data_IF_926654294045
#
_entry.id   IF_926654294045
#
_cell.length_a   1.000
_cell.length_b   1.000
_cell.length_c   1.000
_cell.angle_alpha   90.00
_cell.angle_beta   90.00
_cell.angle_gamma   90.00
#
_symmetry.space_group_name_H-M   'P 1'
#
loop_
_entity.id
_entity.type
_entity.pdbx_description
1 polymer ?
#
# COMPACT_ATOMS: atom_id res chain seq x y z
N UNK A 1 -8.88 10.74 -4.39
CA UNK A 1 -7.62 9.65 -3.68
C UNK A 1 -8.15 9.22 -2.37
N UNK A 2 -7.42 7.84 -2.59
CA UNK A 2 -7.59 7.24 -1.02
C UNK A 2 -6.40 6.11 -1.15
N UNK A 3 -5.88 5.88 0.39
CA UNK A 3 -4.57 5.03 0.75
C UNK A 3 -4.80 3.64 1.70
N UNK A 4 -5.23 2.83 1.44
CA UNK A 4 -5.37 1.59 2.41
C UNK A 4 -4.33 1.20 2.77
N UNK A 5 -3.60 0.64 3.53
CA UNK A 5 -2.43 -0.18 4.14
C UNK A 5 -2.88 -1.64 3.89
N UNK A 6 -1.97 -2.60 3.33
CA UNK A 6 -2.23 -3.74 2.99
C UNK A 6 -2.28 -4.58 4.05
N UNK A 7 -2.31 -4.55 4.83
CA UNK A 7 -1.85 -5.42 6.53
C UNK A 7 -3.17 -5.20 6.67
N UNK A 8 -4.20 -4.23 6.85
CA UNK A 8 -5.67 -3.84 6.75
C UNK A 8 -6.44 -5.02 6.58
N UNK A 9 -5.73 -6.14 5.01
CA UNK A 9 -6.13 -6.54 4.64
C UNK A 9 -6.04 -8.24 4.62
N UNK A 10 -7.05 -9.21 5.77
CA UNK A 10 -6.23 -10.46 6.40
C UNK A 10 -6.41 -11.44 5.32
N UNK A 11 -7.88 -11.02 4.24
CA UNK A 11 -7.92 -12.27 3.81
C UNK A 11 -8.50 -11.76 2.01
N UNK A 12 -8.28 -12.53 1.12
CA UNK A 12 -9.16 -12.32 -0.21
C UNK A 12 -10.84 -12.09 -0.28
N UNK A 13 -11.23 -11.23 -0.84
CA UNK A 13 -13.25 -11.40 -0.85
C UNK A 13 -13.13 -12.68 -1.95
N UNK A 14 -14.57 -13.11 -1.10
CA UNK A 14 -14.77 -14.32 -2.01
C UNK A 14 -15.22 -13.95 -3.54
N UNK A 15 -15.15 -14.56 -4.63
CA UNK A 15 -16.42 -14.23 -5.91
C UNK A 15 -17.41 -14.29 -5.64
N UNK A 16 -18.43 -13.44 -6.38
CA UNK A 16 -19.74 -13.61 -6.70
C UNK A 16 -20.56 -12.51 -5.45
N UNK A 17 -21.39 -12.84 -4.49
CA UNK A 17 -22.69 -11.41 -3.97
C UNK A 17 -21.10 -12.04 -2.26
N UNK A 18 -21.10 -10.56 -2.25
CA UNK A 18 -20.28 -10.29 -1.04
C UNK A 18 -21.37 -9.89 0.09
N UNK A 19 -21.54 -10.17 0.91
CA UNK A 19 -22.14 -10.13 2.68
C UNK A 19 -21.41 -9.55 3.73
N UNK A 20 -22.18 -8.70 4.83
CA UNK A 20 -21.21 -8.03 5.26
C UNK A 20 -20.18 -9.17 6.17
N UNK A 21 -20.84 -10.33 6.36
CA UNK A 21 -20.06 -11.33 7.56
C UNK A 21 -18.61 -11.59 6.44
N UNK A 22 -18.70 -11.26 5.27
CA UNK A 22 -17.36 -11.14 3.91
C UNK A 22 -16.35 -10.39 4.67
N UNK A 23 -17.23 -9.01 4.56
CA UNK A 23 -16.22 -7.46 4.84
C UNK A 23 -15.47 -7.90 6.44
N UNK A 24 -16.57 -8.54 7.17
CA UNK A 24 -15.54 -8.92 8.70
C UNK A 24 -14.24 -9.98 8.40
N UNK A 25 -14.16 -10.86 7.91
CA UNK A 25 -13.48 -11.32 7.43
C UNK A 25 -12.49 -10.77 6.52
N UNK A 26 -12.54 -9.99 5.79
CA UNK A 26 -11.54 -9.33 5.15
C UNK A 26 -10.53 -8.52 5.88
N UNK A 27 -11.35 -7.46 6.63
CA UNK A 27 -11.05 -6.29 7.78
C UNK A 27 -10.13 -6.88 8.87
N UNK A 28 -9.69 -6.96 9.44
CA UNK A 28 -9.38 -7.26 10.96
C UNK A 28 -9.52 -6.26 11.71
N UNK A 29 -9.61 -5.17 11.17
CA UNK A 29 -9.84 -3.96 12.18
C UNK A 29 -10.87 -3.25 11.26
N UNK A 30 -11.96 -2.85 12.50
CA UNK A 30 -12.69 -1.73 12.18
C UNK A 30 -11.72 -0.16 12.11
N UNK A 31 -11.78 0.29 11.07
CA UNK A 31 -10.55 1.73 10.87
C UNK A 31 -11.48 2.30 10.80
N UNK A 32 -11.27 4.14 11.11
CA UNK A 32 -12.03 5.09 10.67
C UNK A 32 -11.05 5.40 9.54
N UNK A 33 -12.41 5.89 8.44
CA UNK A 33 -11.81 6.65 7.29
C UNK A 33 -11.01 8.06 7.69
N UNK A 34 -10.72 8.17 7.66
CA UNK A 34 -9.78 9.77 8.09
C UNK A 34 -9.61 10.31 6.43
N UNK A 35 -9.87 12.12 6.40
CA UNK A 35 -9.56 12.66 5.46
C UNK A 35 -8.50 13.64 6.08
N UNK A 36 -7.58 14.08 4.83
CA UNK A 36 -6.34 14.68 5.53
C UNK A 36 -6.35 15.65 3.56
N UNK A 37 -5.90 16.59 4.43
CA UNK A 37 -5.18 17.96 3.19
C UNK A 37 -3.93 17.79 3.16
N UNK A 38 -3.10 17.62 2.16
CA UNK A 38 -1.41 16.97 2.25
C UNK A 38 -1.19 17.84 0.44
N UNK A 39 -0.20 18.54 0.79
CA UNK A 39 1.06 18.79 -0.33
C UNK A 39 1.43 17.65 -1.09
N UNK A 40 1.57 17.58 -2.25
CA UNK A 40 2.07 16.82 -3.15
C UNK A 40 3.80 15.96 -2.75
N UNK A 41 4.59 17.03 -1.71
CA UNK A 41 5.78 16.84 -1.41
C UNK A 41 5.10 15.96 -0.17
N UNK A 42 4.51 15.82 0.81
CA UNK A 42 4.27 15.35 1.99
C UNK A 42 3.74 13.54 0.90
N UNK A 43 2.69 13.58 0.17
CA UNK A 43 2.23 12.74 -0.51
C UNK A 43 3.32 11.69 -1.14
N UNK A 44 4.12 12.34 -1.84
CA UNK A 44 5.78 11.54 -2.15
C UNK A 44 6.32 11.03 -1.04
N UNK A 45 6.47 11.76 0.08
CA UNK A 45 7.34 11.26 1.45
C UNK A 45 6.72 10.10 2.20
N UNK A 46 4.94 10.39 1.94
CA UNK A 46 4.31 9.44 2.82
C UNK A 46 4.45 7.82 1.81
N UNK A 47 4.28 7.92 0.62
CA UNK A 47 4.48 6.77 -0.15
C UNK A 47 5.90 6.11 -0.29
N UNK A 48 7.13 7.00 0.27
CA UNK A 48 8.18 6.56 0.00
C UNK A 48 8.32 5.83 1.04
N UNK A 49 8.13 6.04 2.69
CA UNK A 49 7.82 5.42 3.52
C UNK A 49 7.08 4.60 3.73
N UNK A 50 6.00 4.11 2.98
CA UNK A 50 5.08 3.45 3.03
C UNK A 50 5.44 2.00 2.17
N UNK A 51 6.68 2.09 1.35
CA UNK A 51 7.20 0.77 0.68
C UNK A 51 8.73 0.86 1.00
N UNK A 52 9.21 1.63 2.36
CA UNK A 52 10.55 1.44 2.56
C UNK A 52 10.41 -0.01 3.34
N UNK A 53 9.90 -0.96 3.51
CA UNK A 53 9.99 -2.27 4.48
C UNK A 53 9.87 -3.23 3.65
N UNK A 54 9.86 -2.62 2.39
CA UNK A 54 10.06 -4.12 0.64
C UNK A 54 11.02 -4.03 0.47
N UNK A 55 11.57 -5.55 0.63
CA UNK A 55 12.82 -5.71 0.43
C UNK A 55 13.14 -6.93 -1.12
N UNK A 56 14.35 -6.73 -1.50
CA UNK A 56 14.92 -7.96 -2.71
C UNK A 56 16.01 -8.82 -1.93
N UNK A 57 15.49 -10.22 -2.21
CA UNK A 57 16.38 -11.36 -2.08
C UNK A 57 17.46 -11.07 -2.93
N UNK A 58 18.61 -12.25 -2.44
CA UNK A 58 19.49 -12.25 -3.19
C UNK A 58 19.09 -12.50 -4.79
N UNK A 59 18.23 -13.40 -5.49
CA UNK A 59 18.21 -13.77 -6.52
C UNK A 59 16.89 -11.96 -7.29
N UNK A 60 16.94 -11.00 -6.47
CA UNK A 60 16.51 -10.02 -7.08
C UNK A 60 14.95 -9.86 -7.22
N UNK A 61 14.53 -10.76 -6.39
CA UNK A 61 12.52 -11.00 -5.95
C UNK A 61 12.43 -10.13 -4.94
N UNK A 62 11.15 -9.84 -4.59
CA UNK A 62 10.53 -9.52 -3.43
C UNK A 62 10.45 -10.68 -2.14
N UNK A 63 11.66 -10.18 -1.44
CA UNK A 63 11.64 -11.40 0.04
C UNK A 63 10.46 -11.39 0.53
N UNK A 64 9.79 -12.64 0.80
CA UNK A 64 8.52 -12.84 1.47
C UNK A 64 8.81 -13.32 2.87
N UNK A 65 9.94 -13.23 3.34
CA UNK A 65 10.63 -12.72 4.69
C UNK A 65 9.91 -11.69 5.60
N UNK A 66 10.15 -10.46 4.44
CA UNK A 66 10.74 -9.51 4.92
C UNK A 66 9.89 -7.73 4.11
N UNK A 67 8.55 -9.03 4.53
CA UNK A 67 7.00 -7.73 3.96
C UNK A 67 7.23 -7.05 5.39
N UNK A 68 6.17 -5.99 4.71
CA UNK A 68 5.40 -5.17 5.77
C UNK A 68 3.89 -4.86 5.58
N UNK A 69 3.06 -4.65 6.97
CA UNK A 69 1.59 -4.36 6.52
C UNK A 69 1.12 -2.85 6.02
N UNK A 70 2.63 -2.09 6.13
CA UNK A 70 2.33 -0.44 5.41
C UNK A 70 2.19 -0.27 3.89
N UNK A 71 2.29 -1.65 3.58
CA UNK A 71 2.34 -1.31 1.83
C UNK A 71 1.05 -0.80 0.95
N UNK A 72 1.01 0.23 0.94
CA UNK A 72 0.38 1.20 0.09
C UNK A 72 -0.78 0.58 -1.13
N UNK A 73 -2.12 0.06 -0.58
CA UNK A 73 -3.26 0.04 -1.89
C UNK A 73 -3.75 1.18 -1.70
N UNK A 74 -3.38 2.24 -3.80
CA UNK A 74 -3.98 2.92 -3.88
C UNK A 74 -5.22 3.24 -4.81
N UNK A 75 -6.08 4.42 -4.82
CA UNK A 75 -7.42 4.38 -5.33
C UNK A 75 -6.89 6.13 -5.42
N UNK A 76 -7.53 6.13 -7.22
CA UNK A 76 -7.56 7.63 -7.96
C UNK A 76 -6.20 7.94 -8.21
N UNK A 77 -4.99 7.27 -8.32
CA UNK A 77 -3.92 7.36 -8.63
C UNK A 77 -3.31 5.95 -8.80
N UNK A 78 -1.78 6.10 -9.18
CA UNK A 78 -0.91 5.01 -9.59
C UNK A 78 0.29 5.46 -8.71
N UNK A 79 1.29 4.49 -8.55
CA UNK A 79 2.85 4.80 -8.65
C UNK A 79 3.42 3.63 -8.70
N UNK A 80 4.95 4.13 -8.70
CA UNK A 80 5.92 2.87 -8.98
C UNK A 80 7.25 3.81 -8.05
N UNK A 81 7.98 2.59 -7.78
CA UNK A 81 8.96 2.68 -6.94
C UNK A 81 10.29 1.86 -7.09
N UNK A 82 11.13 1.87 -7.24
CA UNK A 82 13.06 1.27 -7.66
C UNK A 82 13.20 0.79 -5.99
N UNK A 83 12.32 -0.71 -5.98
CA UNK A 83 13.40 -1.30 -4.58
C UNK A 83 14.53 -1.65 -4.57
N UNK A 84 15.56 -1.31 -5.95
CA UNK A 84 16.80 -1.63 -5.41
C UNK A 84 17.84 -0.35 -4.91
N UNK A 85 16.65 0.93 -4.87
CA UNK A 85 17.68 1.74 -3.94
C UNK A 85 17.27 2.04 -2.28
N UNK A 86 17.98 2.58 -1.98
CA UNK A 86 18.24 2.54 0.15
C UNK A 86 17.09 3.29 -0.23
N UNK A 87 16.21 3.18 1.02
CA UNK A 87 15.23 4.50 1.56
C UNK A 87 15.75 5.87 0.90
N UNK A 88 14.75 6.61 1.35
CA UNK A 88 14.80 8.11 0.58
C UNK A 88 14.98 8.38 -0.63
N UNK A 89 15.37 7.27 -1.51
CA UNK A 89 15.80 8.06 -2.52
C UNK A 89 15.01 5.76 -3.60
N UNK A 90 14.14 5.70 -3.47
CA UNK A 90 12.83 4.63 -4.24
C UNK A 90 12.40 5.25 -5.08
N UNK A 91 12.90 6.55 -5.57
CA UNK A 91 12.04 7.25 -6.58
C UNK A 91 10.73 7.14 -7.18
N UNK A 92 9.94 7.19 -6.30
CA UNK A 92 8.56 7.14 -6.43
C UNK A 92 8.15 8.07 -7.35
N UNK A 93 7.56 7.59 -8.15
CA UNK A 93 6.79 8.41 -9.75
C UNK A 93 5.43 8.39 -9.18
N UNK A 94 4.84 9.22 -9.35
CA UNK A 94 3.36 9.36 -8.71
C UNK A 94 2.78 9.59 -10.31
N UNK A 95 1.47 9.20 -10.67
CA UNK A 95 0.12 9.26 -11.97
C UNK A 95 -0.58 8.95 -11.20
N UNK A 96 -1.27 10.47 -11.84
CA UNK A 96 -2.52 10.94 -11.75
C UNK A 96 -3.53 9.21 -12.22
N UNK A 97 -4.62 9.17 -11.39
CA UNK A 97 -5.16 8.26 -11.88
C UNK A 97 -6.49 9.20 -12.94
N UNK A 98 -7.16 8.22 -13.89
CA UNK A 98 -7.93 8.68 -15.17
C UNK A 98 -9.25 8.97 -14.48
#
# INVERSE_FOLDING_TARGET
MAIACGGHLGNSLPGGTITLADVYQVFAVDGQVVSVTITAGELYHLMEQAVSGTAIDAAERIDPARGSDAFPQTSGFSFTYDISQVLGRRRCILKKGF
#
